data_IF_763524815140
#
_entry.id   IF_763524815140
#
_cell.length_a   1.000
_cell.length_b   1.000
_cell.length_c   1.000
_cell.angle_alpha   90.00
_cell.angle_beta   90.00
_cell.angle_gamma   90.00
#
_symmetry.space_group_name_H-M   'P 1'
#
loop_
_entity.id
_entity.type
_entity.pdbx_description
1 polymer ?
#
# COMPACT_ATOMS: atom_id res chain seq x y z
N UNK A 1 18.10 -12.85 12.41
CA UNK A 1 17.18 -12.78 11.33
C UNK A 1 18.02 -12.10 10.52
N UNK A 2 17.73 -12.22 8.93
CA UNK A 2 18.73 -11.43 7.83
C UNK A 2 17.97 -10.01 7.50
N UNK A 3 18.71 -9.00 7.30
CA UNK A 3 18.43 -8.06 6.97
C UNK A 3 17.15 -7.78 6.42
N UNK A 4 16.29 -6.75 5.85
CA UNK A 4 14.95 -7.04 5.37
C UNK A 4 15.71 -6.07 3.90
N UNK A 5 15.41 -6.55 3.08
CA UNK A 5 16.04 -5.33 1.75
C UNK A 5 14.76 -4.75 0.79
N UNK A 6 14.91 -3.88 0.06
CA UNK A 6 14.28 -2.97 -1.15
C UNK A 6 13.57 -3.92 -1.91
N UNK A 7 14.48 -4.85 -2.35
CA UNK A 7 13.54 -6.26 -3.06
C UNK A 7 12.94 -6.98 -2.47
N UNK A 8 12.83 -7.15 -1.19
CA UNK A 8 11.72 -8.11 -0.27
C UNK A 8 10.54 -7.34 -0.39
N UNK A 9 10.40 -5.76 -0.44
CA UNK A 9 8.86 -5.26 0.05
C UNK A 9 8.29 -4.92 -1.44
N UNK A 10 8.73 -4.52 -2.43
CA UNK A 10 9.00 -4.21 -4.36
C UNK A 10 8.40 -5.15 -4.12
N UNK A 11 6.91 -5.23 -5.24
CA UNK A 11 5.68 -5.91 -5.56
C UNK A 11 4.69 -5.39 -5.33
N UNK A 12 3.66 -6.71 -5.82
CA UNK A 12 2.66 -6.58 -5.36
C UNK A 12 1.87 -7.58 -4.15
N UNK A 13 1.63 -6.63 -3.06
CA UNK A 13 0.56 -7.73 -1.62
C UNK A 13 -0.63 -7.60 -1.91
N UNK A 14 -1.41 -8.57 -1.91
CA UNK A 14 -2.93 -8.92 -1.53
C UNK A 14 -3.23 -9.34 -2.78
N UNK A 15 -4.46 -8.95 -3.12
CA UNK A 15 -4.85 -9.07 -4.63
C UNK A 15 -4.20 -9.17 -6.22
N UNK A 16 -4.73 -10.59 -6.84
CA UNK A 16 -3.87 -10.34 -7.99
C UNK A 16 -3.43 -9.44 -8.93
N UNK A 17 -2.45 -9.11 -9.72
CA UNK A 17 -2.52 -7.94 -10.92
C UNK A 17 -3.10 -8.02 -11.30
N UNK A 18 -4.11 -8.68 -12.15
CA UNK A 18 -5.44 -7.79 -12.42
C UNK A 18 -6.45 -7.29 -11.57
N UNK A 19 -6.13 -7.13 -10.47
CA UNK A 19 -7.28 -6.15 -9.55
C UNK A 19 -6.72 -4.68 -9.67
N UNK A 20 -5.43 -4.53 -10.49
CA UNK A 20 -5.32 -3.26 -10.67
C UNK A 20 -5.53 -2.91 -11.60
N UNK A 21 -6.25 -3.25 -12.57
CA UNK A 21 -6.76 -3.33 -14.17
C UNK A 21 -8.45 -2.96 -13.55
N UNK A 22 -8.66 -3.29 -12.97
CA UNK A 22 -10.24 -3.79 -12.14
C UNK A 22 -10.50 -2.04 -11.97
N UNK A 23 -11.51 -1.47 -12.68
CA UNK A 23 -12.26 -0.12 -12.42
C UNK A 23 -12.04 0.04 -10.66
N UNK A 24 -12.17 1.50 -9.82
CA UNK A 24 -11.77 1.14 -8.57
C UNK A 24 -13.30 0.53 -7.84
N UNK A 25 -14.28 1.41 -8.74
CA UNK A 25 -16.16 0.75 -7.85
C UNK A 25 -16.32 -0.60 -8.14
N UNK A 26 -15.19 -1.54 -8.57
CA UNK A 26 -15.03 -3.09 -8.70
C UNK A 26 -13.87 -4.15 -7.78
N UNK A 27 -13.22 -3.19 -7.44
CA UNK A 27 -11.90 -3.64 -6.72
C UNK A 27 -12.80 -4.20 -4.81
N UNK A 28 -12.61 -5.03 -5.16
CA UNK A 28 -13.34 -5.99 -3.68
C UNK A 28 -12.28 -6.16 -2.55
N UNK A 29 -11.38 -6.72 -3.00
CA UNK A 29 -9.85 -7.28 -2.80
C UNK A 29 -9.07 -6.11 -2.08
N UNK A 30 -8.24 -6.02 -0.87
CA UNK A 30 -7.05 -5.04 -0.91
C UNK A 30 -5.79 -5.88 -0.98
N UNK A 31 -5.10 -4.58 -1.57
CA UNK A 31 -3.78 -4.65 -2.21
C UNK A 31 -2.94 -3.45 -1.90
N UNK A 32 -1.86 -3.85 -2.21
CA UNK A 32 -0.45 -2.62 -2.22
C UNK A 32 0.24 -3.11 -2.92
N UNK A 33 0.87 -2.15 -3.80
CA UNK A 33 1.95 -2.59 -4.31
C UNK A 33 3.34 -0.80 -4.25
N UNK A 34 4.07 -1.60 -3.85
CA UNK A 34 5.89 -0.67 -4.01
C UNK A 34 6.37 -0.91 -5.19
N UNK A 35 6.76 0.07 -5.58
CA UNK A 35 7.90 0.21 -6.46
C UNK A 35 9.45 0.83 -5.98
N UNK A 36 10.47 0.14 -6.66
CA UNK A 36 11.60 0.47 -6.86
C UNK A 36 12.08 2.41 -6.29
N UNK A 37 11.26 2.96 -6.96
CA UNK A 37 11.73 4.79 -6.99
C UNK A 37 10.80 5.21 -5.20
N UNK A 38 10.53 4.26 -4.80
CA UNK A 38 9.80 4.37 -3.32
C UNK A 38 8.30 5.31 -3.74
N UNK A 39 7.73 4.74 -4.53
CA UNK A 39 6.31 4.75 -4.53
C UNK A 39 5.84 4.01 -4.42
N UNK A 40 4.45 4.26 -3.48
CA UNK A 40 3.36 2.41 -3.06
C UNK A 40 1.75 3.22 -4.20
N UNK A 41 1.04 2.63 -4.39
CA UNK A 41 -0.72 2.62 -4.60
C UNK A 41 -1.19 1.36 -3.93
N UNK A 42 -2.35 1.63 -3.76
CA UNK A 42 -2.95 0.28 -3.38
C UNK A 42 -4.39 0.87 -2.87
N UNK A 43 -5.24 -0.66 -2.79
CA UNK A 43 -6.34 -0.13 -2.02
C UNK A 43 -6.94 -1.04 -1.15
N UNK A 44 -7.48 -0.41 0.25
CA UNK A 44 -7.67 -0.84 1.39
C UNK A 44 -8.63 -1.73 1.72
N UNK A 45 -9.45 -2.16 1.07
CA UNK A 45 -10.97 -3.02 0.79
C UNK A 45 -12.19 -1.72 0.44
N UNK A 46 -11.75 -0.29 0.53
CA UNK A 46 -13.04 0.34 0.43
C UNK A 46 -12.29 2.09 -0.10
N UNK A 47 -11.18 2.37 0.01
CA UNK A 47 -10.38 3.30 -0.88
C UNK A 47 -8.81 2.74 -1.62
N UNK A 48 -9.04 4.06 -2.77
CA UNK A 48 -7.89 3.67 -2.97
C UNK A 48 -6.52 4.53 -2.40
N UNK A 49 -5.57 4.10 -1.82
CA UNK A 49 -4.04 4.56 -1.24
C UNK A 49 -3.26 5.08 -2.17
N UNK A 50 -2.46 5.70 -1.72
CA UNK A 50 -0.86 6.17 -2.36
C UNK A 50 0.22 7.47 -1.48
N UNK A 51 0.87 7.08 -2.02
CA UNK A 51 2.22 7.47 -1.53
C UNK A 51 3.36 7.35 -2.00
N UNK A 52 4.48 8.09 -0.92
CA UNK A 52 6.00 7.02 -0.68
C UNK A 52 6.21 6.57 -0.07
N UNK A 53 7.22 5.55 -0.10
CA UNK A 53 7.57 5.03 0.91
C UNK A 53 9.20 5.01 1.21
N UNK A 54 9.44 4.77 2.49
CA UNK A 54 11.17 3.90 2.62
C UNK A 54 10.70 2.54 3.96
N UNK A 55 12.05 1.97 3.63
CA UNK A 55 12.39 0.95 4.35
C UNK A 55 13.74 1.05 5.53
N UNK A 56 13.36 1.04 6.71
CA UNK A 56 14.52 0.84 7.69
C UNK A 56 14.65 -0.79 7.64
N UNK A 57 15.50 -1.02 7.08
CA UNK A 57 16.03 -2.43 7.06
C UNK A 57 16.68 -2.86 7.89
N UNK A 58 17.33 -2.50 8.86
CA UNK A 58 17.26 -2.96 10.44
C UNK A 58 16.33 -3.34 11.50
N UNK A 59 15.41 -2.01 11.63
CA UNK A 59 14.22 -2.14 11.97
C UNK A 59 13.18 -3.42 11.51
N UNK A 60 13.11 -3.52 9.71
CA UNK A 60 12.68 -4.01 9.13
C UNK A 60 10.76 -3.38 8.95
N UNK A 61 10.73 -2.67 9.24
CA UNK A 61 9.78 -1.14 8.90
C UNK A 61 9.48 -0.39 7.65
N UNK A 62 8.34 -0.51 7.26
CA UNK A 62 8.17 0.46 6.56
C UNK A 62 7.31 1.82 6.93
N UNK A 63 8.17 2.77 6.49
CA UNK A 63 7.70 4.42 6.89
C UNK A 63 6.82 4.48 5.14
N UNK A 64 5.56 4.43 5.18
CA UNK A 64 4.70 5.61 4.68
C UNK A 64 4.52 6.85 4.43
N UNK A 65 4.81 7.72 3.74
CA UNK A 65 4.34 9.52 3.50
C UNK A 65 3.10 9.37 2.48
N UNK A 66 1.86 9.98 2.66
CA UNK A 66 0.98 10.10 1.93
C UNK A 66 1.30 11.05 0.42
N UNK A 67 0.65 10.78 -0.69
CA UNK A 67 0.86 11.95 -1.27
C UNK A 67 -0.36 12.50 -1.13
N UNK A 68 -0.30 13.68 -1.11
CA UNK A 68 -1.44 14.83 -1.14
C UNK A 68 -2.29 15.10 -2.21
N UNK A 69 -3.45 14.00 -2.44
CA UNK A 69 -4.06 14.32 -3.46
C UNK A 69 -3.52 13.94 -5.24
N UNK A 70 -3.63 13.26 -5.72
CA UNK A 70 -2.68 13.22 -6.41
C UNK A 70 -3.68 12.64 -7.62
N UNK A 71 -4.31 13.86 -8.43
CA UNK A 71 -5.45 14.02 -9.20
C UNK A 71 -4.79 13.45 -10.59
N UNK A 72 -5.05 12.39 -10.66
CA UNK A 72 -5.24 11.68 -11.61
C UNK A 72 -5.34 12.38 -13.34
N UNK A 73 -4.84 13.43 -13.73
CA UNK A 73 -5.41 13.89 -15.02
C UNK A 73 -6.00 15.13 -14.87
N UNK A 74 -5.83 16.42 -15.22
CA UNK A 74 -6.74 17.57 -15.76
C UNK A 74 -7.57 17.86 -14.67
N UNK A 75 -8.18 18.62 -13.88
CA UNK A 75 -9.06 19.38 -14.15
C UNK A 75 -10.61 18.47 -13.06
N UNK A 76 -10.38 17.86 -12.66
CA UNK A 76 -10.99 16.60 -11.55
C UNK A 76 -10.83 16.44 -10.28
N UNK A 77 -11.35 17.01 -9.57
CA UNK A 77 -11.51 16.89 -7.96
C UNK A 77 -12.11 15.70 -7.78
N UNK A 78 -11.89 13.86 -7.70
CA UNK A 78 -12.36 13.18 -8.31
C UNK A 78 -13.58 12.76 -6.79
N UNK A 79 -14.36 13.12 -6.84
CA UNK A 79 -15.33 13.13 -5.75
C UNK A 79 -15.63 11.56 -5.36
N UNK A 80 -15.00 11.72 -4.05
CA UNK A 80 -15.23 10.31 -3.45
C UNK A 80 -14.21 9.56 -2.66
N UNK A 81 -12.72 10.66 -2.79
CA UNK A 81 -11.43 10.74 -2.23
C UNK A 81 -11.79 11.78 -1.33
N UNK A 82 -12.83 11.02 -0.29
CA UNK A 82 -12.39 11.36 1.16
C UNK A 82 -12.46 10.11 2.13
N UNK A 83 -11.66 11.13 3.08
CA UNK A 83 -11.06 10.29 4.12
C UNK A 83 -9.90 9.28 4.08
N UNK A 84 -9.09 9.84 3.84
CA UNK A 84 -7.43 9.47 4.57
C UNK A 84 -7.53 8.67 5.79
N UNK A 85 -7.12 7.19 5.52
CA UNK A 85 -6.91 6.29 6.90
C UNK A 85 -5.30 6.25 6.69
N UNK A 86 -4.26 6.88 7.47
CA UNK A 86 -3.10 7.14 7.57
C UNK A 86 -2.31 5.29 8.27
N UNK A 87 -1.37 5.09 7.58
CA UNK A 87 -1.47 3.62 8.24
C UNK A 87 -0.37 4.14 9.20
N UNK A 88 -0.47 3.64 10.36
CA UNK A 88 -0.17 3.70 11.53
C UNK A 88 1.31 2.53 12.19
N UNK A 89 1.44 1.75 11.39
CA UNK A 89 2.38 0.65 11.68
C UNK A 89 2.42 -0.11 10.04
N UNK A 90 3.61 -0.16 9.46
CA UNK A 90 3.82 -1.05 8.38
C UNK A 90 4.82 -2.05 8.16
N UNK A 91 5.10 -3.17 8.18
CA UNK A 91 5.97 -4.37 8.78
C UNK A 91 5.73 -5.53 7.62
N UNK A 92 7.19 -6.34 7.47
CA UNK A 92 7.42 -7.34 6.30
C UNK A 92 7.81 -8.43 7.20
N UNK A 93 6.85 -9.19 7.42
CA UNK A 93 6.83 -10.93 8.07
C UNK A 93 7.06 -11.90 7.07
N UNK A 94 8.48 -12.08 6.80
CA UNK A 94 8.58 -13.45 5.50
C UNK A 94 7.71 -13.40 4.26
N UNK A 95 6.43 -13.66 3.94
CA UNK A 95 6.28 -13.66 3.03
C UNK A 95 5.25 -12.45 3.34
N UNK A 96 4.26 -12.28 4.62
CA UNK A 96 3.26 -11.27 4.69
C UNK A 96 4.09 -9.62 4.93
N UNK A 97 3.18 -9.00 4.14
CA UNK A 97 2.76 -7.58 4.65
C UNK A 97 1.90 -7.06 5.87
N UNK A 98 2.21 -6.86 6.89
CA UNK A 98 1.21 -6.68 8.10
C UNK A 98 1.08 -5.11 8.30
N UNK A 99 0.04 -4.31 8.51
CA UNK A 99 -0.22 -2.83 8.24
C UNK A 99 -0.96 -2.59 9.05
N UNK A 100 -1.52 -1.48 9.75
CA UNK A 100 -2.48 -1.34 10.23
C UNK A 100 -2.89 0.53 10.13
N UNK A 101 -3.82 0.38 9.84
CA UNK A 101 -4.90 1.89 9.43
C UNK A 101 -5.70 2.56 10.73
N UNK A 102 -5.18 3.38 11.38
CA UNK A 102 -5.14 3.94 12.56
C UNK A 102 -5.47 3.77 13.73
N UNK A 103 -6.41 3.26 14.52
CA UNK A 103 -6.56 2.30 15.57
C UNK A 103 -7.09 0.76 15.61
N UNK A 104 -7.29 0.93 14.20
CA UNK A 104 -7.81 -0.83 13.66
C UNK A 104 -7.27 -2.00 14.46
N UNK A 105 -7.54 -3.25 14.47
CA UNK A 105 -6.57 -3.93 13.95
C UNK A 105 -5.75 -4.12 13.34
N UNK A 106 -4.42 -5.00 13.04
CA UNK A 106 -3.65 -4.83 12.02
C UNK A 106 -4.38 -6.30 11.22
N UNK A 107 -4.15 -5.77 9.93
CA UNK A 107 -4.53 -6.58 8.57
C UNK A 107 -2.66 -7.20 7.95
N UNK A 108 -2.80 -8.31 7.52
CA UNK A 108 -1.89 -9.25 6.45
C UNK A 108 -2.21 -8.83 5.02
N UNK A 109 -1.59 -8.57 4.11
CA UNK A 109 -1.49 -9.09 2.43
C UNK A 109 -0.46 -10.33 2.49
N UNK A 110 -0.33 -11.09 1.83
CA UNK A 110 0.57 -12.12 0.98
C UNK A 110 1.04 -11.05 0.05
N UNK A 111 2.60 -11.69 -0.05
CA UNK A 111 3.43 -11.52 -1.48
C UNK A 111 3.14 -12.20 -2.41
N UNK A 112 2.91 -11.45 -3.66
CA UNK A 112 2.12 -12.28 -4.76
C UNK A 112 3.33 -12.26 -6.02
N UNK A 113 3.67 -13.43 -6.31
CA UNK A 113 4.87 -13.15 -7.84
C UNK A 113 4.54 -13.29 -8.56
#
# INVERSE_FOLDING_TARGET
>A
MPALHVDDVVGLWGADADARSTPAHLQTEPWIQFDEHGFYRGFDGCRLVGGSWCVDVVSRTITVEKFGAVGLGAGGKVPGWSQERTFTSMTVESDRLVYRLGAAEPRSLTRRR
#
